data_IF_578168334893
#
_entry.id   IF_578168334893
#
_cell.length_a   1.000
_cell.length_b   1.000
_cell.length_c   1.000
_cell.angle_alpha   90.00
_cell.angle_beta   90.00
_cell.angle_gamma   90.00
#
_symmetry.space_group_name_H-M   'P 1'
#
loop_
_entity.id
_entity.type
_entity.pdbx_description
1 polymer ?
#
# COMPACT_ATOMS: atom_id res chain seq x y z
N UNK A 1 18.10 36.62 -16.60
CA UNK A 1 17.57 35.27 -17.50
C UNK A 1 17.32 34.54 -16.27
N UNK A 2 15.87 34.53 -16.33
CA UNK A 2 15.12 33.74 -15.54
C UNK A 2 15.59 31.92 -15.71
N UNK A 3 15.79 31.49 -14.94
CA UNK A 3 16.06 30.24 -14.83
C UNK A 3 14.68 28.93 -14.46
N UNK A 4 14.89 28.45 -15.50
CA UNK A 4 13.33 27.45 -15.81
C UNK A 4 13.11 26.69 -15.33
N UNK A 5 12.68 26.62 -13.71
CA UNK A 5 12.48 25.76 -13.48
C UNK A 5 11.58 24.46 -13.44
N UNK A 6 12.86 23.33 -13.84
CA UNK A 6 12.49 22.13 -14.76
C UNK A 6 11.14 21.51 -13.46
N UNK A 7 10.09 21.08 -14.16
CA UNK A 7 9.03 20.08 -13.14
C UNK A 7 10.00 18.99 -12.75
N UNK A 8 9.72 18.62 -11.70
CA UNK A 8 10.09 17.56 -11.55
C UNK A 8 9.50 15.96 -11.82
N UNK A 9 10.55 15.10 -12.16
CA UNK A 9 10.17 13.88 -13.12
C UNK A 9 9.01 13.02 -12.02
N UNK A 10 8.43 12.53 -12.33
CA UNK A 10 7.31 11.61 -12.16
C UNK A 10 8.09 10.39 -11.22
N UNK A 11 9.49 10.11 -11.94
CA UNK A 11 10.38 9.06 -10.53
C UNK A 11 11.05 9.80 -10.02
N UNK A 12 11.21 10.90 -10.04
CA UNK A 12 11.50 11.96 -8.39
C UNK A 12 10.82 12.02 -7.74
N UNK A 13 9.32 12.27 -8.09
CA UNK A 13 8.29 12.56 -7.27
C UNK A 13 8.15 11.52 -6.19
N UNK A 14 7.86 10.58 -7.42
CA UNK A 14 7.93 9.06 -6.51
C UNK A 14 9.17 9.01 -5.50
N UNK A 15 10.31 9.14 -5.96
CA UNK A 15 10.89 8.91 -4.98
C UNK A 15 10.98 9.87 -3.51
N UNK A 16 10.87 10.88 -3.73
CA UNK A 16 10.20 12.14 -2.86
C UNK A 16 9.14 11.38 -1.66
N UNK A 17 8.20 10.58 -1.97
CA UNK A 17 7.03 10.11 -1.68
C UNK A 17 7.34 8.82 -0.81
N UNK A 18 8.43 8.20 -1.26
CA UNK A 18 9.12 7.02 -0.62
C UNK A 18 10.39 7.35 0.75
N UNK A 19 10.26 8.72 0.68
CA UNK A 19 11.28 9.04 1.65
C UNK A 19 10.53 9.19 3.28
N UNK A 20 8.55 9.19 2.71
CA UNK A 20 8.06 9.52 3.52
C UNK A 20 7.51 8.13 4.49
N UNK A 21 7.67 8.26 5.56
CA UNK A 21 6.93 7.49 6.73
C UNK A 21 5.60 7.18 6.70
N UNK A 22 4.61 8.58 6.20
CA UNK A 22 3.42 8.63 6.08
C UNK A 22 3.10 7.80 5.10
N UNK A 23 3.99 7.39 3.96
CA UNK A 23 3.25 6.54 2.70
C UNK A 23 3.28 5.03 2.97
N UNK A 24 4.26 4.66 3.65
CA UNK A 24 4.17 3.43 4.36
C UNK A 24 3.04 3.31 5.74
N UNK A 25 2.85 4.21 6.65
CA UNK A 25 2.11 4.41 7.42
C UNK A 25 0.46 4.02 6.81
N UNK A 26 0.16 4.74 5.27
CA UNK A 26 -1.16 4.51 4.54
C UNK A 26 -1.02 3.44 3.98
N UNK A 27 0.34 2.83 3.30
CA UNK A 27 0.26 1.75 2.60
C UNK A 27 -0.18 -0.05 3.86
N UNK A 28 0.22 0.45 5.05
CA UNK A 28 -0.20 -0.52 6.05
C UNK A 28 -1.40 -0.31 6.44
N UNK A 29 -1.99 0.63 6.79
CA UNK A 29 -3.40 0.94 7.15
C UNK A 29 -4.44 0.23 6.28
N UNK A 30 -3.80 0.18 4.50
CA UNK A 30 -4.85 -0.12 3.85
C UNK A 30 -5.16 -1.60 3.33
N UNK A 31 -3.61 -1.98 4.17
CA UNK A 31 -3.17 -3.97 4.10
C UNK A 31 -3.77 -4.09 5.43
N UNK A 32 -3.73 -3.60 6.39
CA UNK A 32 -4.21 -4.28 7.39
C UNK A 32 -5.63 -4.18 7.61
N UNK A 33 -6.16 -2.87 7.27
CA UNK A 33 -7.76 -2.63 7.06
C UNK A 33 -8.92 -2.91 6.05
N UNK A 34 -8.13 -3.11 5.05
CA UNK A 34 -9.26 -3.95 3.69
C UNK A 34 -10.28 -4.91 3.99
N UNK A 35 -10.58 -5.41 5.14
CA UNK A 35 -11.09 -5.98 5.22
C UNK A 35 -12.53 -5.42 5.93
N UNK A 36 -12.67 -4.13 6.73
CA UNK A 36 -13.27 -2.98 7.00
C UNK A 36 -13.82 -2.19 5.76
N UNK A 37 -13.56 -2.02 4.83
CA UNK A 37 -13.43 -1.13 3.57
C UNK A 37 -14.91 -2.13 3.01
N UNK A 38 -16.02 -0.78 2.48
CA UNK A 38 -16.76 -1.50 1.62
C UNK A 38 -16.43 -1.98 0.08
N UNK A 39 -15.34 -1.13 0.22
CA UNK A 39 -14.93 -1.32 -1.51
C UNK A 39 -13.37 -2.15 -1.04
N UNK A 40 -13.69 -2.85 -2.02
CA UNK A 40 -11.61 -3.97 -2.45
C UNK A 40 -11.45 -2.92 -3.48
N UNK A 41 -10.53 -1.93 -3.61
CA UNK A 41 -10.01 -1.20 -4.54
C UNK A 41 -8.27 -2.00 -5.21
N UNK A 42 -8.49 -3.34 -4.54
CA UNK A 42 -6.89 -3.91 -4.82
C UNK A 42 -6.03 -3.76 -5.86
N UNK A 43 -5.77 -1.97 -5.09
CA UNK A 43 -5.16 -1.37 -5.61
C UNK A 43 -3.30 -1.48 -4.95
N UNK A 44 -2.40 -1.65 -6.12
CA UNK A 44 -0.83 -1.81 -5.62
C UNK A 44 -0.04 -0.47 -5.14
N UNK A 45 0.48 -0.75 -4.20
CA UNK A 45 1.62 0.50 -3.41
C UNK A 45 2.33 1.41 -4.85
N UNK A 46 2.19 0.92 -6.11
CA UNK A 46 3.16 1.68 -7.19
C UNK A 46 1.54 2.19 -7.82
N UNK A 47 0.11 2.17 -8.12
CA UNK A 47 -1.02 2.63 -7.96
C UNK A 47 -1.28 3.88 -7.36
N UNK A 48 -1.04 3.43 -5.79
CA UNK A 48 -1.65 4.64 -4.31
C UNK A 48 0.05 5.62 -5.20
N UNK A 49 0.96 5.53 -5.29
CA UNK A 49 2.24 6.44 -5.86
C UNK A 49 2.26 7.14 -6.62
N UNK A 50 1.35 6.79 -7.95
CA UNK A 50 1.07 7.50 -9.49
C UNK A 50 -0.09 7.68 -8.94
N UNK A 51 -1.24 7.64 -8.24
CA UNK A 51 -2.67 7.97 -8.31
C UNK A 51 -2.05 9.53 -7.38
N UNK A 52 -1.06 9.60 -6.37
CA UNK A 52 -1.04 10.46 -5.52
C UNK A 52 -0.12 11.99 -6.39
N UNK A 53 0.37 10.99 -7.72
CA UNK A 53 1.53 12.04 -8.83
C UNK A 53 0.23 12.66 -9.00
N UNK A 54 -0.61 12.02 -10.27
CA UNK A 54 -1.14 12.10 -11.22
C UNK A 54 -2.28 12.97 -10.82
N UNK A 55 -2.73 12.71 -9.88
CA UNK A 55 -4.23 13.09 -9.44
C UNK A 55 -5.28 11.86 -9.98
N UNK A 56 -5.73 10.87 -10.11
CA UNK A 56 -6.59 10.13 -10.53
C UNK A 56 -7.90 9.19 -9.96
N UNK A 57 -9.07 8.59 -10.74
CA UNK A 57 -10.15 7.87 -10.52
C UNK A 57 -9.70 6.99 -9.05
N UNK A 58 -8.56 6.54 -8.94
CA UNK A 58 -8.11 5.40 -8.15
C UNK A 58 -8.27 6.65 -6.94
N UNK A 59 -7.30 7.42 -6.88
CA UNK A 59 -7.60 8.14 -5.55
C UNK A 59 -8.68 8.98 -5.09
N UNK A 60 -9.81 8.89 -6.22
CA UNK A 60 -11.37 9.78 -5.70
C UNK A 60 -11.62 8.38 -4.88
N UNK A 61 -12.00 7.37 -5.52
CA UNK A 61 -12.08 6.24 -5.28
C UNK A 61 -11.80 6.01 -3.69
N UNK A 62 -10.35 5.72 -3.40
CA UNK A 62 -9.95 5.77 -1.98
C UNK A 62 -10.23 7.32 -1.32
N UNK A 63 -10.24 7.72 -1.37
CA UNK A 63 -10.81 9.08 -0.48
C UNK A 63 -12.41 8.58 -0.09
N UNK A 64 -13.23 8.39 -1.09
CA UNK A 64 -14.56 8.27 -1.03
C UNK A 64 -14.78 6.95 0.36
N UNK A 65 -14.06 5.85 -0.28
CA UNK A 65 -13.88 4.71 1.13
C UNK A 65 -13.32 4.81 2.24
N UNK A 66 -12.66 5.58 2.31
CA UNK A 66 -12.32 6.09 3.77
C UNK A 66 -13.28 7.09 4.51
N UNK A 67 -13.73 8.03 3.71
CA UNK A 67 -14.63 8.43 3.89
C UNK A 67 -15.89 7.98 4.34
N UNK A 68 -16.40 6.92 3.92
CA UNK A 68 -17.88 6.61 3.86
C UNK A 68 -17.50 5.93 5.49
N UNK A 69 -16.25 5.24 6.03
CA UNK A 69 -16.25 4.69 6.87
C UNK A 69 -16.37 5.60 8.43
N UNK A 70 -16.30 7.17 8.15
CA UNK A 70 -16.25 7.96 9.15
C UNK A 70 -17.83 8.65 9.23
N UNK A 71 -18.32 8.87 8.06
CA UNK A 71 -19.34 9.89 7.53
C UNK A 71 -20.75 8.64 6.72
N UNK A 72 -21.74 9.36 7.23
CA UNK A 72 -23.16 8.67 6.75
C UNK A 72 -23.17 9.36 5.39
N UNK A 73 -22.43 10.82 5.00
CA UNK A 73 -22.97 11.65 4.25
C UNK A 73 -23.63 11.07 3.10
N UNK A 74 -24.81 11.30 2.54
CA UNK A 74 -25.15 11.08 1.16
C UNK A 74 -24.00 11.98 0.01
N UNK A 75 -23.70 12.60 0.09
CA UNK A 75 -22.55 13.61 -0.93
C UNK A 75 -21.54 12.79 -1.06
N UNK A 76 -21.12 11.81 -0.23
CA UNK A 76 -20.03 10.72 -0.74
C UNK A 76 -20.18 10.02 -2.30
N UNK A 77 -21.67 10.02 -2.48
CA UNK A 77 -22.35 9.20 -3.57
C UNK A 77 -22.13 9.84 -4.93
N UNK A 78 -21.96 11.19 -4.94
CA UNK A 78 -21.57 11.91 -5.72
C UNK A 78 -20.21 12.35 -6.43
N UNK A 79 -19.53 12.60 -7.60
CA UNK A 79 -18.51 12.13 -8.28
C UNK A 79 -17.41 13.61 -7.61
N UNK A 80 -17.89 14.58 -7.24
CA UNK A 80 -16.80 15.73 -6.98
C UNK A 80 -17.74 16.47 -5.36
N UNK A 81 -18.06 16.08 -5.02
CA UNK A 81 -18.62 16.41 -3.42
C UNK A 81 -18.22 15.54 -2.58
N UNK A 82 -17.27 14.82 -2.49
CA UNK A 82 -16.17 13.84 -1.69
C UNK A 82 -15.34 14.87 -0.83
N UNK A 83 -15.08 16.01 -2.15
CA UNK A 83 -13.96 17.23 -1.86
C UNK A 83 -14.30 17.96 -0.72
N UNK A 84 -15.44 17.98 -0.31
CA UNK A 84 -16.64 19.26 -0.10
C UNK A 84 -16.34 17.98 2.13
N UNK A 85 -17.07 16.94 1.59
CA UNK A 85 -16.80 15.83 2.81
C UNK A 85 -15.22 15.55 3.62
N UNK A 86 -14.52 15.44 2.82
CA UNK A 86 -13.04 15.62 2.98
C UNK A 86 -12.73 16.70 3.88
N UNK A 87 -12.66 17.99 3.53
CA UNK A 87 -12.52 19.20 3.70
C UNK A 87 -13.62 19.50 5.40
N UNK A 88 -14.45 19.13 5.54
CA UNK A 88 -15.32 19.10 6.75
C UNK A 88 -14.83 18.10 7.47
N UNK A 89 -14.38 16.70 7.34
CA UNK A 89 -13.86 15.79 7.66
C UNK A 89 -12.81 16.26 8.79
N UNK A 90 -11.84 16.69 8.10
CA UNK A 90 -10.32 17.11 8.05
C UNK A 90 -10.41 17.97 8.85
N UNK A 91 -11.43 19.57 8.51
CA UNK A 91 -11.39 20.51 9.85
C UNK A 91 -11.28 20.45 10.80
N UNK A 92 -12.34 19.39 11.43
CA UNK A 92 -12.09 18.98 12.52
C UNK A 92 -11.32 17.72 13.54
N UNK A 93 -10.63 17.07 12.40
CA UNK A 93 -9.82 16.06 12.82
C UNK A 93 -8.17 16.64 12.53
N UNK A 94 -7.98 17.20 12.00
CA UNK A 94 -6.58 17.85 11.53
C UNK A 94 -5.78 18.17 12.96
N UNK A 95 -6.39 18.90 13.75
CA UNK A 95 -5.46 18.81 15.04
C UNK A 95 -4.78 18.23 16.14
N UNK A 96 -5.85 16.96 15.75
CA UNK A 96 -5.14 15.37 15.75
C UNK A 96 -4.27 14.35 15.07
N UNK A 97 -4.56 14.53 13.59
CA UNK A 97 -4.11 13.60 12.94
C UNK A 97 -2.43 14.14 12.16
N UNK A 98 -2.28 15.30 12.07
CA UNK A 98 -1.24 16.25 11.38
C UNK A 98 -0.97 17.62 12.03
N UNK A 99 0.30 18.01 11.63
CA UNK A 99 1.12 18.76 12.45
C UNK A 99 1.17 20.06 11.36
N UNK A 100 0.99 21.37 11.81
CA UNK A 100 0.93 22.40 10.80
C UNK A 100 -0.57 22.78 10.06
N UNK A 101 -0.50 23.73 9.16
CA UNK A 101 -1.86 23.76 8.80
C UNK A 101 -2.67 23.13 7.83
N UNK A 102 -3.47 23.32 7.70
CA UNK A 102 -4.76 22.26 6.77
C UNK A 102 -4.19 22.81 5.19
N UNK A 103 -3.46 22.15 4.76
CA UNK A 103 -3.52 22.11 3.07
C UNK A 103 -4.63 22.75 1.97
N UNK A 104 -5.78 22.23 2.45
CA UNK A 104 -7.04 22.70 1.99
C UNK A 104 -7.91 23.45 2.51
N UNK A 105 -7.69 24.98 2.27
CA UNK A 105 -8.70 25.96 2.98
C UNK A 105 -10.32 25.88 1.83
N UNK A 106 -11.32 26.40 2.58
CA UNK A 106 -12.34 26.21 1.94
C UNK A 106 -12.42 27.07 1.15
N UNK A 107 -12.89 26.96 -0.11
CA UNK A 107 -12.92 27.77 -1.21
C UNK A 107 -14.15 28.29 -2.26
N UNK A 108 -15.07 27.81 -1.88
CA UNK A 108 -16.64 28.06 -2.02
C UNK A 108 -16.92 27.32 -2.98
N UNK A 109 -16.68 26.30 -3.62
CA UNK A 109 -16.73 25.18 -4.40
C UNK A 109 -15.34 24.60 -5.21
N UNK A 110 -14.40 25.48 -5.28
CA UNK A 110 -12.92 24.91 -5.59
C UNK A 110 -12.22 24.09 -5.15
N UNK A 111 -12.53 23.64 -4.22
CA UNK A 111 -12.02 22.56 -3.10
C UNK A 111 -11.08 21.50 -3.94
N UNK A 112 -12.19 21.18 -4.91
CA UNK A 112 -11.03 19.51 -6.24
C UNK A 112 -10.58 20.53 -7.08
N UNK A 113 -10.17 21.92 -7.84
CA UNK A 113 -9.35 22.55 -8.52
C UNK A 113 -8.17 22.41 -7.51
N UNK A 114 -8.08 23.43 -6.21
CA UNK A 114 -7.43 23.45 -5.57
C UNK A 114 -6.77 22.02 -5.02
N UNK A 115 -6.80 20.97 -4.61
CA UNK A 115 -6.62 19.51 -4.67
C UNK A 115 -6.06 18.69 -5.83
N UNK A 116 -6.17 18.88 -7.31
CA UNK A 116 -5.89 18.94 -8.31
C UNK A 116 -4.35 19.57 -8.10
N UNK A 117 -4.09 20.88 -7.59
CA UNK A 117 -2.98 21.46 -7.85
C UNK A 117 -1.91 21.07 -6.43
N UNK A 118 -2.23 20.42 -5.27
CA UNK A 118 -1.44 20.44 -4.42
C UNK A 118 -0.34 19.62 -4.83
N UNK A 119 1.20 19.63 -4.09
CA UNK A 119 2.17 18.71 -4.09
C UNK A 119 1.45 17.03 -3.74
N UNK A 120 2.17 16.33 -4.53
CA UNK A 120 2.04 15.10 -4.18
C UNK A 120 2.48 14.66 -3.06
N UNK A 121 3.11 15.04 -2.13
CA UNK A 121 3.60 15.00 -0.65
C UNK A 121 2.19 15.48 0.34
N UNK A 122 1.90 16.83 0.15
CA UNK A 122 0.84 17.23 0.55
C UNK A 122 -0.63 16.38 0.64
N UNK A 123 -0.49 15.83 -0.77
CA UNK A 123 -2.06 15.14 -1.08
C UNK A 123 -1.46 13.69 0.03
N UNK A 124 -0.31 13.02 -0.08
CA UNK A 124 0.11 12.02 0.89
C UNK A 124 0.03 11.89 2.30
N UNK A 125 -0.32 13.81 2.89
CA UNK A 125 -0.34 14.50 4.05
C UNK A 125 -1.88 14.40 4.60
N UNK A 126 -2.97 14.40 3.76
CA UNK A 126 -4.25 14.50 3.43
C UNK A 126 -5.01 13.15 3.39
N UNK A 127 -4.29 11.78 2.82
CA UNK A 127 -4.62 11.05 2.62
C UNK A 127 -4.16 9.89 4.53
N UNK A 128 -3.03 9.99 4.61
CA UNK A 128 -2.72 9.81 5.77
C UNK A 128 -3.60 10.48 7.00
N UNK A 129 -4.26 11.24 6.61
CA UNK A 129 -4.85 12.20 7.80
C UNK A 129 -6.32 11.86 7.75
N UNK A 130 -6.63 11.34 6.82
CA UNK A 130 -8.13 10.49 6.70
C UNK A 130 -7.83 9.20 7.50
N UNK A 131 -6.37 8.27 6.80
CA UNK A 131 -6.40 7.17 7.68
C UNK A 131 -6.08 6.86 8.84
N UNK A 132 -6.01 8.07 9.73
CA UNK A 132 -5.89 8.28 10.89
C UNK A 132 -7.16 8.71 11.77
N UNK A 133 -7.70 9.35 10.59
CA UNK A 133 -9.40 9.68 11.26
C UNK A 133 -10.61 8.63 11.42
N UNK A 134 -9.83 7.54 10.28
CA UNK A 134 -10.53 6.16 10.15
C UNK A 134 -10.06 5.41 11.10
N UNK A 135 -9.10 5.34 11.57
CA UNK A 135 -8.67 4.31 12.38
C UNK A 135 -9.07 4.21 13.90
N UNK A 136 -9.81 5.59 14.05
CA UNK A 136 -10.22 5.84 15.42
C UNK A 136 -11.98 5.71 15.61
N UNK A 137 -12.25 5.00 14.59
CA UNK A 137 -13.46 5.12 14.22
C UNK A 137 -13.78 3.28 15.23
N UNK A 138 -15.49 3.29 15.64
CA UNK A 138 -15.42 2.47 16.45
C UNK A 138 -15.47 0.67 15.34
N UNK A 139 -15.98 0.74 14.23
CA UNK A 139 -15.91 -0.51 13.83
C UNK A 139 -14.31 -0.78 13.75
N UNK A 140 -13.18 0.16 13.39
CA UNK A 140 -11.97 -0.69 13.10
C UNK A 140 -11.53 -1.21 14.77
N UNK A 141 -11.40 -0.56 15.82
CA UNK A 141 -11.59 -1.09 16.96
C UNK A 141 -12.18 -2.22 17.18
N UNK A 142 -13.61 -2.54 16.83
CA UNK A 142 -14.17 -3.75 17.08
C UNK A 142 -13.62 -5.03 16.53
N UNK A 143 -13.11 -4.80 15.15
CA UNK A 143 -12.29 -5.80 14.20
C UNK A 143 -11.01 -6.06 15.02
N UNK A 144 -10.30 -5.11 15.35
CA UNK A 144 -8.84 -5.56 16.09
C UNK A 144 -9.27 -6.33 17.56
N UNK A 145 -10.48 -5.97 17.89
CA UNK A 145 -11.15 -6.99 19.22
C UNK A 145 -10.87 -8.31 19.01
N UNK A 146 -11.85 -8.39 17.68
CA UNK A 146 -12.42 -9.66 17.40
C UNK A 146 -11.41 -10.24 16.99
N UNK A 147 -11.04 -10.06 15.57
CA UNK A 147 -9.30 -10.42 15.22
C UNK A 147 -8.51 -10.94 16.18
N UNK A 148 -8.28 -10.25 17.28
CA UNK A 148 -6.94 -10.63 18.85
C UNK A 148 -7.83 -11.69 19.53
N UNK A 149 -9.25 -11.81 19.55
CA UNK A 149 -10.08 -12.88 20.08
C UNK A 149 -9.92 -13.91 19.41
N UNK A 150 -10.15 -13.81 18.06
CA UNK A 150 -10.17 -15.26 17.21
C UNK A 150 -8.45 -15.91 16.86
N UNK A 151 -7.54 -15.48 17.88
CA UNK A 151 -6.03 -15.58 17.45
C UNK A 151 -5.14 -15.34 16.59
N UNK A 152 -5.79 -14.25 15.74
CA UNK A 152 -4.83 -13.45 15.19
C UNK A 152 -3.61 -12.60 15.65
N UNK A 153 -2.35 -13.19 15.60
CA UNK A 153 -1.61 -12.53 16.11
C UNK A 153 -1.36 -10.70 16.00
N UNK A 154 -1.01 -10.21 17.25
CA UNK A 154 -0.96 -8.60 17.39
C UNK A 154 -0.11 -7.84 16.17
N UNK A 155 0.69 -8.43 16.01
CA UNK A 155 1.77 -8.43 15.12
C UNK A 155 1.47 -8.19 13.51
N UNK A 156 -0.09 -8.58 13.35
CA UNK A 156 -0.67 -8.23 12.36
C UNK A 156 -0.93 -6.78 12.24
N UNK A 157 -1.46 -6.17 13.25
CA UNK A 157 -2.02 -4.67 13.37
C UNK A 157 -0.88 -3.20 13.57
N UNK A 158 0.04 -4.46 14.82
CA UNK A 158 1.50 -3.66 14.80
C UNK A 158 2.47 -4.15 14.45
N UNK A 159 3.56 -3.62 13.08
CA UNK A 159 4.11 -4.48 12.87
C UNK A 159 5.51 -4.44 13.57
N UNK A 160 5.88 -5.24 13.63
CA UNK A 160 7.51 -5.38 14.14
C UNK A 160 8.60 -5.49 13.32
N UNK A 161 9.77 -5.23 13.95
CA UNK A 161 10.50 -4.87 13.40
C UNK A 161 11.84 -5.80 13.20
N UNK A 162 12.32 -5.70 11.93
CA UNK A 162 13.43 -6.56 11.44
C UNK A 162 14.58 -6.58 11.88
N UNK A 163 14.96 -6.03 12.38
CA UNK A 163 16.13 -5.87 13.24
C UNK A 163 16.12 -4.15 13.46
N UNK A 164 17.02 -3.92 14.69
CA UNK A 164 16.96 -2.49 15.09
C UNK A 164 18.92 -2.80 15.82
N UNK A 165 19.44 -1.47 15.19
CA UNK A 165 21.08 -1.43 16.16
C UNK A 165 21.27 -0.23 15.64
N UNK A 166 21.81 0.55 16.70
CA UNK A 166 22.81 1.77 16.66
C UNK A 166 22.23 2.99 16.00
N UNK A 167 20.75 3.38 16.21
CA UNK A 167 19.90 4.50 15.44
C UNK A 167 19.25 3.97 14.12
N UNK A 168 19.34 2.50 13.81
CA UNK A 168 18.73 2.25 12.59
C UNK A 168 17.96 1.45 12.66
N UNK A 169 16.89 1.36 12.38
CA UNK A 169 15.62 0.34 12.52
C UNK A 169 14.93 -0.26 11.22
N UNK A 170 15.09 -1.22 10.91
CA UNK A 170 14.02 -2.37 9.26
C UNK A 170 13.14 -2.64 9.53
N UNK A 171 12.75 -2.51 8.78
CA UNK A 171 11.21 -2.68 8.63
C UNK A 171 10.53 -3.73 7.33
N UNK A 172 9.96 -4.63 7.35
CA UNK A 172 9.71 -5.05 6.37
C UNK A 172 8.10 -5.17 6.14
N UNK A 173 7.21 -5.02 4.97
CA UNK A 173 5.57 -5.11 5.08
C UNK A 173 5.42 -5.41 3.41
N UNK A 174 3.83 -5.98 3.52
CA UNK A 174 3.68 -5.80 2.20
C UNK A 174 3.21 -7.56 1.55
N UNK A 175 2.21 -7.73 0.90
CA UNK A 175 1.18 -8.73 0.00
C UNK A 175 1.63 -9.36 -1.27
N UNK A 176 0.64 -10.06 -2.18
CA UNK A 176 0.17 -9.80 -3.50
C UNK A 176 -0.17 -9.37 -3.79
N UNK A 177 -0.89 -7.63 -3.04
CA UNK A 177 -1.58 -6.96 -3.60
C UNK A 177 -1.26 -5.63 -3.74
N UNK A 178 -0.43 -5.19 -2.58
CA UNK A 178 0.15 -3.88 -2.18
C UNK A 178 1.59 -3.94 -2.83
N UNK A 179 2.27 -4.88 -3.03
CA UNK A 179 3.36 -5.34 -3.39
C UNK A 179 4.75 -5.23 -2.11
N UNK A 180 5.55 -6.36 -2.01
CA UNK A 180 6.47 -5.88 -0.53
C UNK A 180 7.74 -5.39 -0.84
N UNK A 181 7.63 -4.69 0.77
CA UNK A 181 8.41 -3.51 0.41
C UNK A 181 9.98 -3.40 2.01
N UNK A 182 11.08 -3.31 1.33
CA UNK A 182 11.46 -3.18 2.77
C UNK A 182 11.98 -1.55 2.98
N UNK A 183 11.86 -1.39 4.27
CA UNK A 183 11.94 0.05 4.39
C UNK A 183 13.02 0.36 5.73
N UNK A 184 13.75 1.16 6.07
CA UNK A 184 14.51 1.43 7.16
C UNK A 184 14.27 3.11 7.41
N UNK A 185 14.42 3.16 9.15
CA UNK A 185 14.14 4.24 9.39
C UNK A 185 15.58 4.17 10.44
N UNK A 186 15.96 5.73 9.96
CA UNK A 186 17.35 5.92 10.76
C UNK A 186 17.35 7.45 11.59
N UNK A 187 17.08 7.33 12.68
CA UNK A 187 17.38 8.57 13.93
C UNK A 187 19.04 8.67 14.68
N UNK A 188 19.09 10.38 14.33
CA UNK A 188 20.25 11.07 14.84
C UNK A 188 19.47 11.92 15.66
N UNK A 189 20.33 11.86 16.91
CA UNK A 189 20.63 12.54 18.37
C UNK A 189 21.69 13.64 17.84
N UNK A 190 20.93 14.69 18.63
CA UNK A 190 22.04 15.93 18.53
C UNK A 190 22.68 15.68 19.16
N UNK A 191 24.13 15.59 19.53
CA UNK A 191 25.07 15.43 20.71
C UNK A 191 25.32 16.98 21.36
N UNK A 192 25.17 17.17 22.36
CA UNK A 192 24.31 18.52 23.07
C UNK A 192 26.29 19.04 23.26
N UNK A 193 26.38 20.47 22.45
CA UNK A 193 27.40 21.18 23.59
C UNK A 193 27.16 21.84 24.53
N UNK A 194 27.59 21.05 25.33
CA UNK A 194 27.06 22.24 26.98
C UNK A 194 27.39 23.80 26.60
N UNK A 195 26.29 24.22 26.44
CA UNK A 195 26.63 25.80 27.08
C UNK A 195 25.84 26.11 27.88
N UNK A 196 26.00 26.96 28.97
CA UNK A 196 25.22 27.59 30.00
C UNK A 196 23.60 27.36 30.47
N UNK A 197 23.32 26.34 31.12
CA UNK A 197 22.11 27.15 32.03
C UNK A 197 20.88 27.06 31.37
N UNK A 198 20.31 26.64 30.02
CA UNK A 198 19.49 26.35 29.66
C UNK A 198 18.81 24.76 29.09
N UNK A 199 18.30 23.82 29.86
CA UNK A 199 17.76 22.86 28.81
C UNK A 199 16.79 23.45 27.77
N UNK A 200 17.67 23.36 26.64
CA UNK A 200 17.22 23.24 25.26
C UNK A 200 16.76 22.02 24.54
N UNK A 201 15.44 21.56 24.59
CA UNK A 201 14.40 19.90 24.29
C UNK A 201 15.44 20.08 23.27
N UNK A 202 16.09 18.31 23.26
CA UNK A 202 17.07 17.70 21.84
C UNK A 202 15.67 17.43 20.77
N UNK A 203 15.92 17.99 19.90
CA UNK A 203 15.54 17.79 18.68
C UNK A 203 15.84 16.27 18.07
N UNK A 204 14.88 15.53 17.73
CA UNK A 204 15.27 13.93 17.25
C UNK A 204 14.82 14.38 15.92
N UNK A 205 16.14 14.07 15.10
CA UNK A 205 16.28 13.39 13.29
C UNK A 205 15.43 12.48 12.88
N UNK A 206 14.61 12.30 12.46
CA UNK A 206 14.35 11.29 11.78
C UNK A 206 13.91 11.00 10.82
N UNK A 207 14.86 10.18 9.77
CA UNK A 207 14.70 9.99 8.43
C UNK A 207 14.36 8.71 8.05
N UNK A 208 13.00 8.54 7.57
CA UNK A 208 12.21 7.14 6.47
C UNK A 208 13.00 7.19 5.38
N UNK A 209 13.05 5.77 4.70
CA UNK A 209 13.31 5.40 3.22
C UNK A 209 12.91 4.22 3.05
N UNK A 210 12.14 4.07 1.57
CA UNK A 210 11.59 2.77 1.04
C UNK A 210 12.78 2.05 0.50
N UNK A 211 13.79 1.40 0.65
CA UNK A 211 15.09 0.59 0.18
C UNK A 211 14.95 -0.68 -0.56
N UNK A 212 13.82 -0.98 -0.53
CA UNK A 212 13.58 -1.90 -1.75
C UNK A 212 11.99 -2.22 -1.80
N UNK A 213 11.80 -2.19 -3.36
CA UNK A 213 10.40 -2.57 -4.03
C UNK A 213 9.82 -3.27 -4.74
N UNK A 214 11.11 -4.29 -5.59
CA UNK A 214 11.39 -4.97 -6.20
C UNK A 214 12.19 -6.35 -5.71
N UNK A 215 12.22 -7.56 -6.65
CA UNK A 215 12.81 -8.66 -6.94
C UNK A 215 14.45 -8.58 -6.78
N UNK A 216 14.64 -7.37 -7.77
CA UNK A 216 15.95 -6.85 -8.58
C UNK A 216 16.60 -6.11 -7.12
N UNK A 217 15.78 -5.29 -6.48
CA UNK A 217 16.15 -4.69 -5.18
C UNK A 217 16.35 -5.18 -4.16
N UNK A 218 15.50 -6.36 -3.58
CA UNK A 218 15.69 -6.91 -2.50
C UNK A 218 17.05 -7.67 -2.51
N UNK A 219 17.51 -8.44 -3.86
CA UNK A 219 18.51 -9.09 -4.11
C UNK A 219 19.41 -8.25 -4.25
N UNK A 220 19.66 -6.80 -4.33
CA UNK A 220 20.83 -6.07 -4.44
C UNK A 220 21.06 -5.14 -2.50
N UNK A 221 19.77 -5.33 -1.86
CA UNK A 221 20.09 -5.19 -0.66
C UNK A 221 20.85 -6.27 0.53
N UNK A 222 20.20 -7.65 -0.26
CA UNK A 222 20.82 -8.81 0.41
C UNK A 222 22.21 -8.74 0.31
N UNK A 223 22.56 -8.73 -1.07
CA UNK A 223 23.98 -8.78 -1.16
C UNK A 223 25.02 -7.70 -0.75
N UNK A 224 24.21 -5.94 -0.30
CA UNK A 224 25.23 -5.21 0.36
C UNK A 224 25.32 -5.47 1.72
N UNK A 225 24.41 -6.14 2.40
CA UNK A 225 24.65 -6.10 3.47
C UNK A 225 24.39 -7.33 4.32
N UNK A 226 25.16 -8.29 3.55
CA UNK A 226 25.64 -9.29 3.65
C UNK A 226 27.21 -9.19 3.78
N UNK A 227 27.66 -8.35 3.42
CA UNK A 227 28.91 -7.59 3.78
C UNK A 227 29.01 -6.40 4.55
N UNK A 228 28.08 -6.27 5.31
CA UNK A 228 28.29 -5.36 6.16
C UNK A 228 29.19 -5.57 7.37
N UNK A 229 29.42 -4.44 8.06
CA UNK A 229 29.77 -5.00 9.57
C UNK A 229 28.87 -4.72 10.53
N UNK A 230 27.45 -4.33 9.96
CA UNK A 230 26.55 -3.70 10.87
C UNK A 230 26.10 -5.12 11.02
N UNK A 231 25.36 -5.45 12.71
CA UNK A 231 25.04 -6.75 12.74
C UNK A 231 23.26 -6.88 12.38
N UNK A 232 23.13 -5.64 12.24
CA UNK A 232 21.07 -5.21 12.17
C UNK A 232 21.31 -5.87 10.57
N UNK A 233 22.17 -5.37 9.83
CA UNK A 233 22.39 -5.25 8.60
C UNK A 233 22.37 -6.84 8.07
N UNK A 234 23.54 -7.47 8.83
CA UNK A 234 23.67 -8.58 8.41
C UNK A 234 22.39 -9.72 9.10
N UNK A 235 21.70 -9.48 10.06
CA UNK A 235 20.55 -10.08 10.15
C UNK A 235 19.47 -9.50 9.43
N UNK A 236 19.17 -8.51 8.55
CA UNK A 236 18.79 -8.30 7.42
C UNK A 236 18.22 -9.56 6.60
N UNK A 237 19.86 -9.12 5.80
CA UNK A 237 20.29 -9.80 4.95
C UNK A 237 19.53 -11.35 4.80
N UNK A 238 20.33 -11.90 5.90
CA UNK A 238 19.37 -13.46 6.38
C UNK A 238 17.69 -13.97 6.26
N UNK A 239 17.30 -12.63 6.77
CA UNK A 239 15.88 -12.80 7.14
C UNK A 239 15.46 -12.54 5.61
N UNK A 240 15.95 -11.62 4.69
CA UNK A 240 15.81 -11.29 3.00
C UNK A 240 15.94 -12.52 2.55
N UNK A 241 17.26 -13.25 2.24
CA UNK A 241 17.56 -14.61 2.04
C UNK A 241 16.74 -15.91 2.24
N UNK A 242 16.22 -15.99 3.54
CA UNK A 242 15.39 -17.45 4.25
C UNK A 242 13.88 -17.24 3.81
N UNK A 243 13.53 -15.98 3.93
CA UNK A 243 11.70 -15.75 4.37
C UNK A 243 11.42 -14.75 3.24
N UNK A 244 11.97 -14.09 2.69
CA UNK A 244 11.17 -12.73 1.64
C UNK A 244 11.63 -12.79 0.17
N UNK A 245 12.92 -13.28 -0.26
CA UNK A 245 13.27 -13.73 -1.61
C UNK A 245 12.60 -14.46 -2.14
N UNK A 246 12.67 -15.94 -1.53
CA UNK A 246 12.16 -17.39 -2.27
C UNK A 246 10.54 -17.20 -2.61
N UNK A 247 9.52 -16.73 -1.79
CA UNK A 247 8.33 -16.56 -1.99
C UNK A 247 8.09 -15.45 -3.09
N UNK A 248 8.87 -13.77 -3.52
CA UNK A 248 9.16 -13.37 -3.91
C UNK A 248 8.97 -13.95 -5.56
N UNK A 249 10.19 -14.37 -5.73
CA UNK A 249 10.71 -15.41 -7.01
C UNK A 249 9.40 -16.16 -7.32
N UNK A 250 8.56 -16.92 -6.34
CA UNK A 250 7.80 -17.80 -6.74
C UNK A 250 6.65 -16.90 -7.18
N UNK A 251 6.12 -15.59 -6.96
CA UNK A 251 5.26 -14.79 -7.56
C UNK A 251 5.71 -14.24 -8.70
N UNK A 252 6.73 -13.55 -9.24
CA UNK A 252 6.84 -13.21 -10.25
C UNK A 252 7.21 -14.29 -11.38
N UNK A 253 7.38 -15.66 -10.91
CA UNK A 253 7.14 -16.83 -11.67
C UNK A 253 5.95 -16.87 -11.79
N UNK A 254 5.09 -16.91 -11.21
CA UNK A 254 3.81 -16.99 -11.44
C UNK A 254 3.04 -16.10 -12.33
N UNK A 255 3.68 -14.56 -11.97
CA UNK A 255 3.14 -13.55 -13.09
C UNK A 255 3.31 -13.46 -14.49
N UNK A 256 4.69 -13.83 -14.80
CA UNK A 256 5.14 -14.37 -15.55
C UNK A 256 4.44 -15.60 -16.95
N UNK A 257 4.31 -16.55 -15.49
CA UNK A 257 3.58 -17.76 -16.42
C UNK A 257 2.20 -17.15 -17.01
N UNK A 258 1.51 -16.34 -15.72
CA UNK A 258 0.13 -16.19 -16.35
C UNK A 258 0.37 -15.31 -17.85
N UNK A 259 1.30 -14.25 -17.79
CA UNK A 259 1.24 -13.11 -19.24
C UNK A 259 1.69 -14.08 -20.22
N UNK A 260 2.66 -14.93 -20.12
CA UNK A 260 3.00 -15.93 -21.18
C UNK A 260 1.40 -16.50 -21.76
N UNK A 261 0.31 -17.26 -20.75
CA UNK A 261 -0.21 -18.10 -21.02
C UNK A 261 -1.72 -17.00 -21.72
N UNK A 262 -1.86 -15.61 -21.67
CA UNK A 262 -2.60 -14.75 -21.54
C UNK A 262 -1.86 -14.40 -23.30
N UNK A 263 -1.07 -13.99 -23.57
CA UNK A 263 -0.05 -14.01 -24.49
C UNK A 263 -0.49 -15.10 -25.72
N UNK A 264 -0.79 -16.28 -25.37
CA UNK A 264 -0.85 -17.04 -26.21
C UNK A 264 -2.42 -17.30 -26.50
N UNK A 265 -3.41 -17.25 -25.41
CA UNK A 265 -4.52 -16.72 -25.91
C UNK A 265 -5.13 -15.99 -26.63
N UNK A 266 -4.79 -14.64 -26.42
CA UNK A 266 -4.65 -13.68 -27.72
C UNK A 266 -3.56 -13.59 -28.65
N UNK A 267 -2.79 -14.57 -29.15
CA UNK A 267 -1.95 -14.74 -30.46
C UNK A 267 -3.01 -16.67 -30.87
N UNK A 268 -3.83 -16.87 -30.45
CA UNK A 268 -4.65 -17.56 -31.14
C UNK A 268 -5.35 -17.04 -32.58
N UNK A 269 -5.69 -17.18 -33.38
CA UNK A 269 -6.27 -16.84 -34.64
C UNK A 269 -7.44 -17.38 -34.59
N UNK A 270 -8.80 -16.52 -34.64
CA UNK A 270 -10.47 -16.69 -34.53
C UNK A 270 -10.17 -17.61 -35.88
N UNK A 271 -9.53 -19.04 -35.86
CA UNK A 271 -9.80 -19.55 -37.23
C UNK A 271 -10.57 -20.94 -35.90
N UNK A 272 -11.95 -20.76 -35.75
CA UNK A 272 -12.81 -21.66 -35.62
C UNK A 272 -13.85 -21.49 -36.56
N UNK A 273 -13.54 -21.33 -38.01
CA UNK A 273 -14.84 -21.92 -38.48
C UNK A 273 -14.31 -22.57 -40.15
N UNK A 274 -15.24 -23.74 -40.28
CA UNK A 274 -14.59 -24.48 -41.65
C UNK A 274 -13.92 -25.35 -41.71
N UNK A 275 -13.31 -26.72 -40.83
CA UNK A 275 -12.66 -27.89 -41.66
C UNK A 275 -13.03 -28.64 -40.43
N UNK A 276 -14.26 -29.48 -40.45
CA UNK A 276 -14.89 -30.84 -40.39
C UNK A 276 -13.70 -31.29 -41.17
N UNK A 277 -12.90 -32.21 -40.90
CA UNK A 277 -12.69 -33.61 -41.17
C UNK A 277 -11.73 -34.30 -40.59
N UNK A 278 -12.60 -35.23 -40.03
CA UNK A 278 -11.76 -36.58 -39.18
C UNK A 278 -10.67 -37.17 -38.58
N UNK A 279 -10.40 -37.33 -37.27
CA UNK A 279 -9.74 -37.95 -36.68
C UNK A 279 -10.33 -38.57 -35.59
N UNK A 280 -11.31 -40.01 -35.75
CA UNK A 280 -11.32 -40.79 -34.70
C UNK A 280 -11.65 -40.52 -33.21
N UNK A 281 -12.69 -40.20 -33.09
CA UNK A 281 -13.08 -40.66 -31.70
C UNK A 281 -13.12 -42.36 -31.19
N UNK A 282 -12.67 -42.44 -30.20
CA UNK A 282 -12.95 -43.15 -30.06
C UNK A 282 -14.16 -43.94 -28.64
N UNK A 283 -15.31 -44.45 -29.76
CA UNK A 283 -16.38 -44.74 -28.93
C UNK A 283 -16.13 -45.01 -27.31
N UNK A 284 -16.60 -44.52 -26.37
CA UNK A 284 -16.89 -44.54 -25.29
C UNK A 284 -18.13 -44.75 -25.08
N UNK A 285 -19.17 -46.05 -25.02
CA UNK A 285 -20.47 -45.91 -24.81
C UNK A 285 -21.10 -45.15 -23.66
N UNK A 286 -21.45 -43.96 -23.86
CA UNK A 286 -22.39 -43.73 -22.33
C UNK A 286 -23.05 -44.38 -21.43
N UNK A 287 -22.30 -44.61 -20.15
CA UNK A 287 -22.68 -45.29 -18.69
C UNK A 287 -23.86 -44.56 -18.27
N UNK A 288 -24.73 -45.47 -18.64
CA UNK A 288 -26.32 -45.18 -18.09
C UNK A 288 -26.69 -46.13 -16.64
N UNK A 289 -26.12 -45.04 -15.52
CA UNK A 289 -26.80 -45.87 -14.25
C UNK A 289 -28.49 -45.34 -14.06
N UNK A 290 -28.69 -46.18 -14.25
CA UNK A 290 -30.26 -46.66 -14.21
C UNK A 290 -30.04 -47.16 -12.23
N UNK A 291 -30.40 -46.09 -11.38
CA UNK A 291 -30.95 -46.58 -10.26
C UNK A 291 -31.93 -47.20 -9.78
N UNK A 292 -32.02 -48.80 -9.93
CA UNK A 292 -33.07 -49.66 -9.70
C UNK A 292 -33.41 -49.50 -8.02
N UNK A 293 -34.70 -49.34 -7.83
CA UNK A 293 -35.25 -49.48 -6.78
C UNK A 293 -35.17 -50.81 -6.08
N UNK A 294 -34.39 -51.02 -4.78
CA UNK A 294 -34.71 -51.97 -4.17
C UNK A 294 -35.96 -51.99 -3.73
N UNK A 295 -36.76 -53.62 -3.90
CA UNK A 295 -37.79 -53.61 -2.92
C UNK A 295 -37.81 -54.44 -1.24
N UNK A 296 -38.96 -53.55 -0.31
CA UNK A 296 -39.26 -54.34 0.45
C UNK A 296 -38.80 -55.88 0.31
N UNK A 297 -38.76 -56.65 1.50
CA UNK A 297 -39.41 -58.09 2.13
C UNK A 297 -38.83 -57.63 3.27
#
# INVERSE_FOLDING_TARGET
MSGATVKPSSAELRRKLREKWELASVLNFLHVFEPTMEIKLKLSAEDIETALIEFNDSLVQLHIALLKGITTSKLLDGSEAWITVLCRVLQSWWPWVAQGDFPLSAAKGKELSRYKELDPIDRLLILKAVCEARAAQDDIMSFINESVKGDIAISTFRKEKLADENGTAYWYDGDGIIGHRLYSEVYEFENKIKVSGKDVESDIYIQWETVATNLEEFRRVRDEYSTSELKSEVSVSKTLEVDVIPPLEKLEKKKQRALKQLEKQNAAPYVFQSSRLTRSSRNLKPINYTYGKYNHL
#
